data_IF_329387577845
#
_entry.id   IF_329387577845
#
_cell.length_a   1.000
_cell.length_b   1.000
_cell.length_c   1.000
_cell.angle_alpha   90.00
_cell.angle_beta   90.00
_cell.angle_gamma   90.00
#
_symmetry.space_group_name_H-M   'P 1'
#
loop_
_entity.id
_entity.type
_entity.pdbx_description
1 polymer ?
#
# COMPACT_ATOMS: atom_id res chain seq x y z
N UNK A 1 -1.80 19.98 -10.06
CA UNK A 1 -1.38 18.36 -9.26
C UNK A 1 -2.15 18.57 -8.06
N UNK A 2 -3.02 18.06 -7.93
CA UNK A 2 -3.92 18.01 -6.79
C UNK A 2 -3.52 17.37 -5.80
N UNK A 3 -3.21 17.75 -4.41
CA UNK A 3 -2.77 16.73 -3.68
C UNK A 3 -3.53 16.34 -2.85
N UNK A 4 -3.73 15.10 -1.95
CA UNK A 4 -4.82 14.66 -0.76
C UNK A 4 -4.20 14.60 0.23
N UNK A 5 -4.73 14.61 1.08
CA UNK A 5 -4.02 14.56 2.56
C UNK A 5 -5.61 13.39 3.41
N UNK A 6 -5.45 12.48 3.88
CA UNK A 6 -6.18 11.49 4.37
C UNK A 6 -5.87 11.21 5.65
N UNK A 7 -6.65 10.80 6.76
CA UNK A 7 -6.71 9.81 7.80
C UNK A 7 -6.33 8.71 7.40
N UNK A 8 -5.57 7.79 8.01
CA UNK A 8 -5.92 6.38 7.67
C UNK A 8 -6.60 5.07 8.34
N UNK A 9 -7.20 6.00 9.70
CA UNK A 9 -8.81 5.61 10.85
C UNK A 9 -9.82 5.63 9.37
N UNK A 10 -9.53 6.50 8.60
CA UNK A 10 -10.73 6.86 7.64
C UNK A 10 -11.02 6.03 6.68
N UNK A 11 -10.01 5.71 5.83
CA UNK A 11 -10.16 4.92 4.39
C UNK A 11 -8.21 3.79 4.10
N UNK A 12 -8.37 3.18 4.27
CA UNK A 12 -7.50 1.92 3.45
C UNK A 12 -7.73 2.31 2.07
N UNK A 13 -6.16 1.94 1.18
CA UNK A 13 -6.22 2.68 -0.50
C UNK A 13 -6.93 2.07 -1.07
N UNK A 14 -7.47 1.18 -0.80
CA UNK A 14 -8.45 1.01 -1.44
C UNK A 14 -9.57 1.66 -1.62
N UNK A 15 -10.53 2.29 -0.32
CA UNK A 15 -11.91 2.84 -0.27
C UNK A 15 -11.06 4.16 -0.32
N UNK A 16 -9.86 4.59 -0.59
CA UNK A 16 -9.46 6.05 -0.95
C UNK A 16 -9.46 6.12 -2.35
N UNK A 17 -9.09 5.03 -3.34
CA UNK A 17 -8.76 4.88 -4.59
C UNK A 17 -10.26 4.51 -5.53
N UNK A 18 -11.53 3.78 -4.64
CA UNK A 18 -12.68 3.81 -5.32
C UNK A 18 -13.05 5.53 -5.36
N UNK A 19 -12.51 5.74 -3.90
CA UNK A 19 -13.24 7.34 -3.79
C UNK A 19 -13.08 8.30 -4.86
N UNK A 20 -11.58 8.16 -5.10
CA UNK A 20 -11.02 9.36 -6.45
C UNK A 20 -11.50 9.11 -7.46
N UNK A 21 -11.99 7.34 -8.19
CA UNK A 21 -12.50 6.98 -9.33
C UNK A 21 -13.65 7.53 -9.29
N UNK A 22 -14.91 7.74 -8.18
CA UNK A 22 -16.29 8.23 -8.18
C UNK A 22 -16.05 9.37 -8.32
N UNK A 23 -15.29 10.55 -7.78
CA UNK A 23 -15.09 12.20 -7.84
C UNK A 23 -14.82 12.19 -9.59
N UNK A 24 -13.56 11.50 -9.75
CA UNK A 24 -13.30 11.27 -10.96
C UNK A 24 -14.49 11.28 -12.46
N UNK A 25 -15.29 10.65 -11.93
CA UNK A 25 -16.42 9.61 -12.86
C UNK A 25 -17.90 11.18 -12.89
N UNK A 26 -17.75 11.68 -11.82
CA UNK A 26 -18.51 12.59 -11.53
C UNK A 26 -18.45 13.89 -12.21
N UNK A 27 -17.06 13.99 -12.03
CA UNK A 27 -16.88 15.41 -12.62
C UNK A 27 -16.88 15.39 -14.41
N UNK A 28 -16.58 13.99 -15.05
CA UNK A 28 -16.52 13.86 -16.41
C UNK A 28 -18.15 13.91 -16.75
N UNK A 29 -18.90 13.14 -16.15
CA UNK A 29 -20.60 13.39 -16.42
C UNK A 29 -21.07 14.71 -16.85
N UNK A 30 -21.23 15.11 -18.18
CA UNK A 30 -21.91 16.22 -18.66
C UNK A 30 -23.48 16.77 -18.26
N UNK A 31 -23.64 18.03 -17.60
CA UNK A 31 -24.87 18.00 -17.24
C UNK A 31 -26.30 17.65 -17.88
N UNK A 32 -25.76 17.51 -19.21
CA UNK A 32 -26.97 17.48 -20.11
C UNK A 32 -27.13 15.79 -20.85
N UNK A 33 -26.22 15.25 -20.51
CA UNK A 33 -26.20 13.72 -20.49
C UNK A 33 -26.65 12.74 -20.05
N UNK A 34 -27.72 11.41 -20.48
CA UNK A 34 -28.52 11.00 -19.75
C UNK A 34 -27.99 9.59 -19.10
N UNK A 35 -26.15 10.15 -18.78
CA UNK A 35 -25.88 8.83 -18.25
C UNK A 35 -26.46 8.99 -16.40
N UNK A 36 -26.54 8.07 -16.16
CA UNK A 36 -27.23 7.78 -14.94
C UNK A 36 -25.86 7.26 -14.45
N UNK A 37 -25.26 8.52 -13.50
CA UNK A 37 -24.07 8.76 -12.69
C UNK A 37 -24.29 7.69 -11.80
N UNK A 38 -25.28 7.47 -11.25
CA UNK A 38 -25.63 6.32 -10.31
C UNK A 38 -25.23 5.35 -10.61
N UNK A 39 -25.88 4.35 -11.79
CA UNK A 39 -25.53 3.11 -12.72
C UNK A 39 -23.89 3.00 -12.97
N UNK A 40 -23.05 4.29 -13.64
CA UNK A 40 -22.00 3.94 -13.52
C UNK A 40 -21.01 3.72 -12.23
N UNK A 41 -21.84 3.95 -11.15
CA UNK A 41 -21.03 4.32 -9.73
C UNK A 41 -20.93 2.36 -9.51
N UNK A 42 -22.16 2.37 -9.71
CA UNK A 42 -22.67 0.76 -8.90
C UNK A 42 -21.92 -0.30 -10.14
N UNK A 43 -21.93 -0.30 -11.52
CA UNK A 43 -21.39 -0.80 -12.55
C UNK A 43 -19.85 -0.94 -12.07
N UNK A 44 -19.05 -0.06 -11.46
CA UNK A 44 -18.14 0.35 -11.28
C UNK A 44 -17.40 -0.17 -9.70
N UNK A 45 -18.39 -0.77 -9.18
CA UNK A 45 -18.65 -1.09 -7.22
C UNK A 45 -17.75 0.31 -6.78
N UNK A 46 -18.24 1.49 -7.23
CA UNK A 46 -17.39 3.04 -6.53
C UNK A 46 -18.37 3.48 -5.57
N UNK A 47 -19.86 2.65 -5.06
CA UNK A 47 -20.45 2.87 -4.05
C UNK A 47 -19.97 2.18 -3.10
N UNK A 48 -19.94 3.15 -1.92
CA UNK A 48 -19.28 2.63 -0.80
C UNK A 48 -20.74 2.08 0.11
N UNK A 49 -20.00 0.81 0.49
CA UNK A 49 -20.56 0.18 1.82
C UNK A 49 -20.21 0.47 2.95
N UNK A 50 -21.42 1.15 3.50
CA UNK A 50 -21.59 1.39 5.23
C UNK A 50 -21.50 0.93 6.18
N UNK A 51 -22.52 -0.39 6.32
CA UNK A 51 -22.90 -1.47 6.94
C UNK A 51 -21.67 -2.28 8.15
N UNK A 52 -20.96 -1.58 8.44
CA UNK A 52 -20.03 -2.05 9.67
C UNK A 52 -20.48 -3.65 10.51
N UNK A 53 -21.16 -3.81 10.85
CA UNK A 53 -21.90 -4.47 11.34
C UNK A 53 -21.35 -6.27 10.40
N UNK A 54 -21.02 -5.88 9.32
CA UNK A 54 -20.55 -7.19 8.69
C UNK A 54 -19.02 -7.17 8.86
N UNK A 55 -18.87 -6.17 9.33
CA UNK A 55 -17.40 -6.54 9.98
C UNK A 55 -16.97 -7.48 11.31
N UNK A 56 -17.03 -8.74 11.26
CA UNK A 56 -16.93 -9.91 12.29
C UNK A 56 -16.01 -9.02 13.00
N UNK A 57 -16.46 -8.61 14.49
CA UNK A 57 -15.28 -8.30 15.66
C UNK A 57 -15.17 -9.45 15.83
N UNK A 58 -14.29 -10.81 15.40
CA UNK A 58 -13.57 -11.72 15.99
C UNK A 58 -13.68 -12.07 17.31
N UNK A 59 -13.57 -12.62 18.31
CA UNK A 59 -13.33 -12.53 19.43
C UNK A 59 -13.35 -11.19 20.37
N UNK A 60 -13.58 -10.21 20.18
CA UNK A 60 -13.79 -9.20 21.01
C UNK A 60 -12.04 -7.91 20.49
N UNK A 61 -11.66 -9.25 19.27
CA UNK A 61 -10.63 -8.23 19.02
C UNK A 61 -10.69 -6.33 19.25
N UNK A 62 -11.42 -5.85 18.75
CA UNK A 62 -11.45 -4.24 18.88
C UNK A 62 -11.17 -4.24 20.29
N UNK A 63 -12.12 -4.98 21.27
CA UNK A 63 -11.76 -4.03 22.75
C UNK A 63 -10.06 -4.58 23.21
N UNK A 64 -9.43 -5.41 22.64
CA UNK A 64 -8.26 -5.95 23.12
C UNK A 64 -7.25 -4.88 22.31
N UNK A 65 -7.73 -4.43 21.17
CA UNK A 65 -6.74 -3.63 20.68
C UNK A 65 -6.74 -2.30 20.94
N UNK A 66 -8.16 -1.89 21.60
CA UNK A 66 -8.41 -0.63 21.61
C UNK A 66 -7.59 -0.52 23.25
N UNK A 67 -7.71 -1.61 24.07
CA UNK A 67 -7.18 -1.10 25.43
C UNK A 67 -5.44 -1.34 25.35
N UNK A 68 -5.15 -1.58 24.21
CA UNK A 68 -3.43 -1.82 23.85
C UNK A 68 -3.39 -0.41 23.64
N UNK A 69 -3.69 0.55 22.75
CA UNK A 69 -3.28 1.42 22.44
C UNK A 69 -4.28 2.20 23.58
N UNK A 70 -4.97 2.16 24.25
CA UNK A 70 -4.79 3.74 25.15
C UNK A 70 -3.98 2.99 26.19
N UNK A 71 -3.83 1.71 26.66
CA UNK A 71 -2.98 1.51 27.75
C UNK A 71 -1.35 2.03 27.39
N UNK A 72 -1.06 1.82 25.99
CA UNK A 72 0.25 2.04 25.86
C UNK A 72 0.54 3.55 25.32
N UNK A 73 -0.63 4.46 25.53
CA UNK A 73 -0.52 6.40 25.79
C UNK A 73 0.07 6.38 24.12
N UNK A 74 -0.61 5.52 23.36
CA UNK A 74 0.13 5.79 21.59
C UNK A 74 -0.48 7.21 21.61
N UNK A 75 0.44 8.13 20.58
CA UNK A 75 0.16 9.36 19.94
C UNK A 75 -1.38 8.96 19.38
N UNK A 76 -2.42 9.70 19.56
CA UNK A 76 -3.49 9.57 18.41
C UNK A 76 -3.71 10.63 17.68
N UNK A 77 -2.28 11.91 17.98
CA UNK A 77 -2.31 12.81 17.16
C UNK A 77 -1.10 12.54 15.89
N UNK A 78 -1.60 12.59 14.63
CA UNK A 78 -0.50 13.06 13.53
C UNK A 78 0.82 13.19 13.43
N UNK A 79 1.80 12.64 13.48
CA UNK A 79 2.84 12.73 13.88
C UNK A 79 3.14 13.80 12.48
N UNK A 80 4.13 14.86 12.91
CA UNK A 80 4.65 16.25 12.45
C UNK A 80 5.20 15.59 11.13
N UNK A 81 4.69 16.20 10.17
CA UNK A 81 5.12 15.69 8.82
C UNK A 81 6.55 16.41 8.53
N UNK A 82 7.82 15.78 9.20
CA UNK A 82 8.90 16.39 9.26
C UNK A 82 9.61 16.10 7.77
N UNK A 83 9.66 17.19 6.52
CA UNK A 83 10.68 16.67 5.46
C UNK A 83 11.71 16.45 5.63
N UNK A 84 12.38 15.39 5.81
CA UNK A 84 13.37 15.03 6.16
C UNK A 84 14.31 15.15 4.72
N UNK A 85 14.93 16.39 4.76
CA UNK A 85 15.25 16.91 3.80
C UNK A 85 17.03 16.49 3.14
N UNK A 86 17.29 15.52 3.86
CA UNK A 86 18.59 14.41 3.45
C UNK A 86 18.30 13.17 2.75
N UNK A 87 16.62 12.98 2.30
CA UNK A 87 16.25 11.81 2.32
C UNK A 87 16.32 11.84 0.17
N UNK A 88 16.76 11.33 -0.39
CA UNK A 88 16.38 10.53 -1.56
C UNK A 88 15.02 9.92 -1.73
N UNK A 89 14.21 9.82 -2.54
CA UNK A 89 13.25 9.19 -3.25
C UNK A 89 13.42 8.88 -4.69
N UNK A 90 13.52 7.48 -4.83
CA UNK A 90 13.91 6.67 -6.18
C UNK A 90 12.70 5.70 -6.62
N UNK A 91 12.41 5.76 -7.78
CA UNK A 91 11.18 4.57 -7.84
C UNK A 91 11.91 3.65 -9.05
N UNK A 92 11.93 2.43 -8.99
CA UNK A 92 12.73 1.31 -9.53
C UNK A 92 11.32 0.45 -10.19
N UNK A 93 11.40 0.20 -11.49
CA UNK A 93 10.47 -0.20 -12.39
C UNK A 93 11.03 -2.04 -12.43
N UNK A 94 10.36 -2.83 -12.09
CA UNK A 94 10.42 -4.08 -12.44
C UNK A 94 9.90 -4.94 -13.31
N UNK A 95 9.62 -5.21 -14.78
CA UNK A 95 9.31 -5.41 -16.09
C UNK A 95 8.68 -6.92 -15.61
N UNK A 96 8.01 -7.26 -16.36
CA UNK A 96 6.83 -8.46 -16.39
C UNK A 96 7.60 -9.62 -16.67
N UNK A 97 8.82 -9.91 -17.67
CA UNK A 97 9.53 -10.40 -17.88
C UNK A 97 10.31 -10.66 -16.79
N UNK A 98 11.27 -9.54 -16.09
CA UNK A 98 12.18 -9.74 -15.01
C UNK A 98 11.55 -10.31 -13.75
N UNK A 99 10.50 -10.20 -13.97
CA UNK A 99 9.28 -11.09 -12.52
C UNK A 99 9.18 -12.31 -12.81
N UNK A 100 8.93 -12.85 -14.42
CA UNK A 100 9.07 -14.30 -15.12
C UNK A 100 10.33 -14.99 -14.31
N UNK A 101 11.47 -14.37 -14.81
CA UNK A 101 13.05 -14.74 -14.65
C UNK A 101 12.70 -15.01 -12.96
N UNK A 102 12.79 -14.35 -12.63
CA UNK A 102 13.02 -14.42 -11.03
C UNK A 102 11.51 -15.29 -10.23
N UNK A 103 10.92 -15.52 -10.70
CA UNK A 103 9.42 -16.42 -10.49
C UNK A 103 10.16 -18.17 -10.84
N UNK A 104 10.55 -18.08 -11.88
CA UNK A 104 11.56 -19.62 -12.37
C UNK A 104 12.68 -19.90 -11.83
N UNK A 105 13.24 -18.60 -11.16
CA UNK A 105 14.39 -19.14 -10.66
C UNK A 105 14.16 -19.47 -9.16
N UNK A 106 13.39 -19.26 -8.54
CA UNK A 106 12.42 -19.60 -6.92
C UNK A 106 11.97 -20.42 -7.30
N UNK A 107 11.30 -21.41 -8.39
CA UNK A 107 10.87 -22.48 -8.62
C UNK A 107 11.67 -23.10 -9.21
N UNK A 108 12.84 -23.26 -9.64
CA UNK A 108 13.75 -23.92 -9.52
C UNK A 108 14.39 -24.30 -8.70
N UNK A 109 14.82 -23.89 -7.20
CA UNK A 109 15.55 -23.44 -6.18
C UNK A 109 14.46 -24.47 -5.19
N UNK A 110 13.16 -24.00 -5.06
CA UNK A 110 12.56 -24.34 -4.11
C UNK A 110 10.84 -24.55 -4.48
N UNK A 111 10.71 -26.04 -5.01
CA UNK A 111 9.62 -26.77 -6.30
C UNK A 111 8.57 -26.86 -4.78
N UNK A 112 8.39 -26.43 -3.71
CA UNK A 112 7.51 -26.64 -2.63
C UNK A 112 7.08 -25.59 -2.45
N UNK A 113 6.89 -24.45 -3.01
CA UNK A 113 6.34 -22.58 -2.88
C UNK A 113 4.59 -23.12 -3.19
N UNK A 114 3.82 -23.21 -2.12
CA UNK A 114 2.38 -23.00 -2.90
C UNK A 114 1.88 -21.36 -3.43
N UNK A 115 2.66 -20.79 -2.94
CA UNK A 115 2.31 -19.13 -3.17
C UNK A 115 3.80 -18.36 -3.62
N UNK A 116 3.45 -17.95 -4.80
CA UNK A 116 4.42 -17.32 -6.00
C UNK A 116 3.48 -16.37 -6.55
N UNK A 117 2.85 -14.84 -6.15
CA UNK A 117 2.85 -13.83 -6.84
C UNK A 117 3.64 -12.98 -7.19
N UNK A 118 3.30 -12.05 -7.95
CA UNK A 118 4.57 -11.45 -8.60
C UNK A 118 4.96 -10.31 -6.85
N UNK A 119 3.78 -9.45 -6.38
CA UNK A 119 4.13 -9.13 -4.86
C UNK A 119 5.20 -9.50 -3.88
N UNK A 120 4.77 -11.35 -4.08
CA UNK A 120 6.27 -11.46 -3.21
C UNK A 120 6.85 -11.94 -3.46
N UNK A 121 7.62 -11.54 -4.89
CA UNK A 121 8.45 -12.08 -5.93
C UNK A 121 9.53 -10.45 -5.55
N UNK A 122 8.50 -9.24 -5.62
CA UNK A 122 9.18 -8.30 -5.49
C UNK A 122 9.28 -7.44 -4.04
N UNK A 123 8.49 -8.13 -3.05
CA UNK A 123 8.54 -7.80 -1.47
C UNK A 123 9.98 -8.52 -1.02
N UNK A 124 10.04 -10.20 -1.61
CA UNK A 124 11.35 -10.56 -1.29
C UNK A 124 12.57 -10.16 -2.03
N UNK A 125 12.86 -9.37 -3.37
CA UNK A 125 13.62 -8.46 -4.06
C UNK A 125 14.28 -7.77 -3.22
N UNK A 126 13.16 -6.82 -2.89
CA UNK A 126 12.87 -5.26 -2.17
C UNK A 126 13.67 -5.70 -0.87
N UNK A 127 13.26 -6.79 -0.25
CA UNK A 127 14.28 -6.84 1.26
C UNK A 127 15.37 -7.58 1.14
N UNK A 128 15.92 -8.68 -0.44
CA UNK A 128 17.10 -9.11 -0.02
C UNK A 128 18.34 -7.66 -0.52
N UNK A 129 17.54 -6.78 -1.45
CA UNK A 129 18.17 -5.54 -1.77
C UNK A 129 18.92 -4.77 -0.26
N UNK A 130 17.44 -4.29 0.30
CA UNK A 130 17.83 -3.99 1.65
C UNK A 130 18.83 -4.64 2.87
N UNK A 131 18.74 -6.04 3.16
CA UNK A 131 19.72 -6.47 3.67
C UNK A 131 21.15 -6.69 3.29
N UNK A 132 21.32 -6.87 2.04
CA UNK A 132 22.53 -6.83 1.18
C UNK A 132 23.34 -5.17 1.64
N UNK A 133 21.98 -3.90 1.46
CA UNK A 133 22.77 -2.62 1.75
C UNK A 133 23.12 -2.36 2.96
N UNK A 134 22.34 -3.19 4.27
CA UNK A 134 22.78 -2.98 5.62
C UNK A 134 24.33 -3.76 5.86
N UNK A 135 24.27 -5.00 4.94
CA UNK A 135 25.10 -6.02 5.68
C UNK A 135 26.73 -5.28 4.80
N UNK A 136 26.86 -4.57 3.52
CA UNK A 136 27.91 -3.48 3.43
C UNK A 136 27.96 -2.35 4.34
N UNK A 137 27.27 -1.74 4.65
CA UNK A 137 27.54 -0.86 6.37
C UNK A 137 28.26 -1.31 7.35
N UNK A 138 27.78 -2.38 7.34
CA UNK A 138 28.88 -3.04 8.64
C UNK A 138 29.97 -3.51 8.80
N UNK A 139 30.76 -3.62 7.35
CA UNK A 139 31.99 -3.55 6.89
C UNK A 139 32.81 -2.12 7.08
N UNK A 140 32.04 -1.18 7.10
CA UNK A 140 32.90 0.26 6.67
C UNK A 140 32.38 1.21 7.72
N UNK A 141 33.51 1.36 9.12
CA UNK A 141 33.13 2.38 10.04
C UNK A 141 32.29 3.98 9.44
N UNK A 142 31.66 3.85 9.33
CA UNK A 142 30.19 5.01 9.56
C UNK A 142 28.93 5.00 10.09
N UNK A 143 28.85 5.50 10.67
CA UNK A 143 27.62 5.52 12.09
C UNK A 143 26.86 6.79 10.71
N UNK A 144 25.97 5.85 9.57
CA UNK A 144 24.86 6.73 9.23
C UNK A 144 23.17 6.53 9.94
N UNK A 145 22.62 7.92 9.51
CA UNK A 145 21.59 7.59 10.00
C UNK A 145 20.61 6.50 9.79
N UNK A 146 19.38 6.38 10.17
CA UNK A 146 18.71 4.91 9.57
C UNK A 146 17.96 5.31 8.24
N UNK A 147 18.68 5.03 7.47
CA UNK A 147 17.95 5.29 5.91
C UNK A 147 16.83 4.94 5.55
N UNK A 148 15.73 4.89 5.52
CA UNK A 148 14.07 4.51 5.52
C UNK A 148 13.68 4.52 4.24
N UNK A 149 13.80 3.37 3.91
CA UNK A 149 13.02 1.94 2.94
C UNK A 149 12.21 2.15 2.51
N UNK A 150 11.07 2.88 1.56
CA UNK A 150 9.79 2.48 1.37
C UNK A 150 9.53 2.20 0.44
N UNK A 151 8.96 0.89 -0.10
CA UNK A 151 8.29 0.82 -1.11
C UNK A 151 7.20 1.15 -1.72
N UNK A 152 6.89 1.44 -2.92
CA UNK A 152 5.60 1.48 -3.43
C UNK A 152 5.49 0.30 -4.35
N UNK A 153 5.01 -0.47 -4.68
CA UNK A 153 4.74 -1.44 -5.61
C UNK A 153 3.10 -1.01 -6.46
N UNK A 154 3.63 -0.14 -7.60
CA UNK A 154 2.94 -0.18 -8.65
C UNK A 154 2.95 -2.04 -9.82
N UNK A 155 1.64 -2.29 -9.07
CA UNK A 155 1.42 -3.59 -10.26
C UNK A 155 0.70 -3.00 -11.23
N UNK A 156 1.06 -2.92 -12.09
CA UNK A 156 0.03 -3.36 -13.42
C UNK A 156 -0.55 -4.52 -13.52
N UNK A 157 -1.43 -4.74 -13.27
CA UNK A 157 -2.34 -5.86 -13.51
C UNK A 157 -2.88 -5.48 -14.80
N UNK A 158 -2.92 -6.25 -15.51
CA UNK A 158 -3.59 -6.42 -16.76
C UNK A 158 -4.72 -7.20 -16.71
#
# INVERSE_FOLDING_TARGET
>A
MHRFVTHHVVADASTIVSFMQAWALINRSKPNGVDNILELLAEGNLLPFYNRKMVMNLSGLDLIYWDIIVGCSCPVEPPILIFLIDKLRATLVLKKEEIHKLKNLVLAKCTSISHLSSLTIICALSWVCWAKNNSTVCRGHRRQRPAYFGFMVIAEED
#
